data_IF_606268179835
#
_entry.id   IF_606268179835
#
_cell.length_a   1.000
_cell.length_b   1.000
_cell.length_c   1.000
_cell.angle_alpha   90.00
_cell.angle_beta   90.00
_cell.angle_gamma   90.00
#
_symmetry.space_group_name_H-M   'P 1'
#
loop_
_entity.id
_entity.type
_entity.pdbx_description
1 polymer ?
#
# COMPACT_ATOMS: atom_id res chain seq x y z
N UNK A 1 -20.25 3.27 9.89
CA UNK A 1 -20.18 4.12 9.68
C UNK A 1 -20.91 4.82 9.09
N UNK A 2 -21.73 3.84 7.74
CA UNK A 2 -22.99 4.40 6.75
C UNK A 2 -24.45 4.80 8.11
N UNK A 3 -24.54 3.60 9.08
CA UNK A 3 -25.53 4.16 10.09
C UNK A 3 -25.55 5.27 10.68
N UNK A 4 -23.93 6.04 10.99
CA UNK A 4 -23.63 6.97 11.69
C UNK A 4 -23.31 8.48 10.99
N UNK A 5 -23.83 8.31 9.55
CA UNK A 5 -23.40 9.37 8.50
C UNK A 5 -22.03 9.99 8.29
N UNK A 6 -21.36 9.27 9.71
CA UNK A 6 -19.86 10.02 9.32
C UNK A 6 -18.72 9.16 9.63
N UNK A 7 -17.55 9.30 8.69
CA UNK A 7 -16.23 8.38 8.99
C UNK A 7 -14.85 8.74 8.18
N UNK A 8 -13.95 8.80 8.39
CA UNK A 8 -12.54 8.55 7.45
C UNK A 8 -12.14 7.18 7.46
N UNK A 9 -11.61 6.32 6.07
CA UNK A 9 -10.97 5.82 6.27
C UNK A 9 -9.64 6.00 5.39
N UNK A 10 -8.71 5.64 6.12
CA UNK A 10 -7.45 5.91 5.71
C UNK A 10 -6.78 4.33 5.12
N UNK A 11 -6.28 4.08 4.08
CA UNK A 11 -5.86 2.99 2.99
C UNK A 11 -4.14 3.44 3.18
N UNK A 12 -3.44 2.24 3.72
CA UNK A 12 -1.79 2.36 3.47
C UNK A 12 -1.45 1.71 2.60
N UNK A 13 -1.29 2.44 0.93
CA UNK A 13 -0.82 1.97 0.30
C UNK A 13 0.63 1.86 -0.35
N UNK A 14 1.41 2.40 -1.18
CA UNK A 14 2.73 2.81 -1.51
C UNK A 14 3.10 3.76 -2.57
N UNK A 15 4.19 4.32 -2.87
CA UNK A 15 4.64 4.72 -3.72
C UNK A 15 4.54 3.49 -5.22
N UNK A 16 4.36 2.46 -4.75
CA UNK A 16 4.52 0.97 -5.64
C UNK A 16 3.36 0.96 -6.30
N UNK A 17 2.31 1.36 -5.86
CA UNK A 17 0.69 1.39 -5.98
C UNK A 17 0.00 2.70 -7.27
N UNK A 18 1.28 3.57 -7.52
CA UNK A 18 1.27 4.37 -8.49
C UNK A 18 2.08 4.22 -9.72
N UNK A 19 3.41 3.70 -9.56
CA UNK A 19 3.95 3.26 -10.51
C UNK A 19 4.57 2.09 -9.79
N UNK A 20 5.24 1.27 -11.07
CA UNK A 20 5.63 -0.14 -11.08
C UNK A 20 6.96 -0.39 -11.11
N UNK A 21 7.26 -0.70 -10.08
CA UNK A 21 8.75 -0.58 -9.20
C UNK A 21 9.53 -2.01 -9.41
N UNK A 22 10.69 -2.52 -10.24
CA UNK A 22 11.39 -3.43 -10.68
C UNK A 22 11.10 -4.46 -9.42
N UNK A 23 10.73 -5.90 -9.38
CA UNK A 23 11.55 -7.14 -8.32
C UNK A 23 10.68 -6.73 -7.37
N UNK A 24 9.26 -5.88 -7.25
CA UNK A 24 8.44 -5.67 -6.43
C UNK A 24 7.21 -6.16 -7.09
N UNK A 25 6.91 -6.51 -8.17
CA UNK A 25 5.93 -7.19 -9.35
C UNK A 25 3.96 -7.84 -8.45
N UNK A 26 4.61 -8.18 -7.43
CA UNK A 26 3.08 -8.73 -6.68
C UNK A 26 2.84 -8.30 -6.08
N UNK A 27 3.62 -7.11 -5.51
CA UNK A 27 3.91 -6.05 -4.30
C UNK A 27 3.35 -4.98 -4.86
N UNK A 28 3.30 -4.66 -6.05
CA UNK A 28 2.85 -3.33 -6.58
C UNK A 28 1.44 -3.69 -7.39
N UNK A 29 1.75 -5.03 -7.67
CA UNK A 29 0.31 -5.34 -8.50
C UNK A 29 -1.09 -5.33 -6.91
N UNK A 30 -0.43 -5.35 -5.98
CA UNK A 30 -1.39 -5.87 -4.87
C UNK A 30 -1.65 -4.54 -4.40
N UNK A 31 -0.89 -3.40 -4.52
CA UNK A 31 -0.83 -1.88 -4.13
C UNK A 31 -1.49 -1.19 -5.23
N UNK A 32 -1.54 -1.24 -6.42
CA UNK A 32 -2.74 -0.76 -7.24
C UNK A 32 -4.31 -1.40 -7.34
N UNK A 33 -4.40 -2.67 -6.92
CA UNK A 33 -5.52 -3.21 -6.25
C UNK A 33 -6.04 -1.93 -5.31
N UNK A 34 -5.60 -1.72 -3.99
CA UNK A 34 -5.66 -0.87 -3.36
C UNK A 34 -6.16 0.48 -3.31
N UNK A 35 -5.22 1.21 -4.24
CA UNK A 35 -5.90 2.34 -5.29
C UNK A 35 -6.73 2.26 -5.97
N UNK A 36 -7.15 1.44 -6.87
CA UNK A 36 -8.24 1.07 -7.81
C UNK A 36 -9.89 1.06 -6.55
N UNK A 37 -9.50 -0.10 -5.87
CA UNK A 37 -10.56 -0.33 -4.83
C UNK A 37 -10.68 1.29 -3.74
N UNK A 38 -9.79 2.10 -3.47
CA UNK A 38 -10.25 3.38 -2.73
C UNK A 38 -10.62 4.07 -3.80
N UNK A 39 -10.16 4.37 -5.19
CA UNK A 39 -10.97 5.34 -5.77
C UNK A 39 -12.20 5.01 -6.38
N UNK A 40 -12.59 3.62 -6.34
CA UNK A 40 -14.01 3.53 -6.76
C UNK A 40 -14.82 3.53 -6.03
N UNK A 41 -14.17 2.99 -4.68
CA UNK A 41 -15.27 3.08 -3.40
C UNK A 41 -15.50 4.71 -2.66
N UNK A 42 -14.37 5.82 -3.09
CA UNK A 42 -14.55 6.96 -2.48
C UNK A 42 -16.24 7.72 -3.19
N UNK A 43 -16.33 7.46 -4.18
CA UNK A 43 -17.33 8.64 -5.20
C UNK A 43 -18.87 7.93 -4.12
N UNK A 44 -19.26 6.49 -3.88
CA UNK A 44 -20.19 5.80 -3.71
C UNK A 44 -20.24 6.16 -1.71
N UNK A 45 -19.21 6.41 -1.46
CA UNK A 45 -19.26 6.64 0.41
C UNK A 45 -19.41 7.74 0.84
N UNK A 46 -19.13 8.93 -0.38
CA UNK A 46 -19.60 10.60 -0.02
C UNK A 46 -20.93 10.47 0.46
N UNK A 47 -21.94 10.10 -0.31
CA UNK A 47 -23.30 10.67 0.29
C UNK A 47 -23.66 9.82 1.68
N UNK A 48 -22.86 9.20 2.14
CA UNK A 48 -22.51 9.01 3.86
C UNK A 48 -21.91 9.87 4.70
N UNK A 49 -21.68 10.64 3.59
CA UNK A 49 -20.53 11.50 4.58
C UNK A 49 -18.99 11.12 5.63
N UNK A 50 -19.03 9.69 4.28
CA UNK A 50 -18.02 8.83 4.54
C UNK A 50 -16.50 9.45 3.33
N UNK A 51 -15.28 9.66 3.95
CA UNK A 51 -14.17 9.94 3.05
C UNK A 51 -13.12 9.12 3.35
N UNK A 52 -12.25 8.65 2.08
CA UNK A 52 -11.36 7.87 2.27
C UNK A 52 -10.15 8.77 1.36
N UNK A 53 -9.12 8.54 2.34
CA UNK A 53 -7.46 8.81 2.02
C UNK A 53 -6.44 7.80 1.63
N UNK A 54 -6.02 7.71 0.40
CA UNK A 54 -4.60 6.86 0.05
C UNK A 54 -3.55 6.85 0.81
N UNK A 55 -2.93 7.05 1.58
CA UNK A 55 -1.45 7.04 1.80
C UNK A 55 -0.51 6.15 0.95
N UNK A 56 0.53 6.94 0.71
CA UNK A 56 1.31 6.26 -0.35
C UNK A 56 3.21 6.92 0.64
N UNK A 57 3.41 5.38 1.37
CA UNK A 57 4.92 5.66 1.50
C UNK A 57 5.56 5.15 0.61
N UNK A 58 6.79 5.92 0.48
CA UNK A 58 8.11 5.11 -0.01
C UNK A 58 8.73 4.44 0.87
N UNK A 59 10.13 3.76 0.89
CA UNK A 59 10.91 3.33 2.03
C UNK A 59 10.38 4.01 3.25
N UNK A 60 9.97 3.71 4.74
CA UNK A 60 10.02 3.82 5.84
C UNK A 60 10.94 2.56 6.85
N UNK A 61 11.28 3.35 7.81
CA UNK A 61 12.20 2.37 8.61
C UNK A 61 11.55 1.81 9.73
N UNK A 62 11.01 0.80 9.02
CA UNK A 62 10.42 -0.28 10.03
C UNK A 62 10.64 -1.29 10.26
N UNK A 63 9.95 -2.43 11.13
CA UNK A 63 10.64 -3.78 10.88
C UNK A 63 10.39 -4.67 9.75
N UNK A 64 9.44 -4.61 9.09
CA UNK A 64 9.43 -5.17 7.48
C UNK A 64 10.03 -5.01 6.73
N UNK A 65 10.87 -3.66 6.58
CA UNK A 65 11.50 -3.02 5.51
C UNK A 65 12.57 -3.33 6.05
N UNK A 66 13.21 -3.44 7.36
CA UNK A 66 14.53 -3.86 7.94
C UNK A 66 14.65 -5.60 7.70
N UNK A 67 13.89 -6.25 7.71
CA UNK A 67 13.65 -7.54 7.45
C UNK A 67 13.95 -7.73 6.15
N UNK A 68 13.26 -7.05 5.45
CA UNK A 68 13.89 -7.24 3.92
C UNK A 68 15.34 -7.14 3.55
N UNK A 69 15.78 -5.93 4.33
CA UNK A 69 16.57 -5.56 3.50
C UNK A 69 18.02 -6.38 3.85
N UNK A 70 17.44 -7.39 5.49
CA UNK A 70 18.19 -8.31 6.11
C UNK A 70 18.60 -9.53 5.12
N UNK A 71 17.67 -9.90 4.64
CA UNK A 71 17.23 -11.39 3.80
C UNK A 71 18.21 -11.18 2.41
N UNK A 72 18.39 -9.89 1.56
CA UNK A 72 19.40 -9.74 0.81
C UNK A 72 20.94 -9.74 1.27
N UNK A 73 21.07 -9.59 2.36
CA UNK A 73 22.55 -9.18 2.70
C UNK A 73 23.21 -10.81 3.34
N UNK A 74 21.98 -11.61 3.58
CA UNK A 74 23.10 -13.12 4.03
C UNK A 74 22.61 -13.99 3.10
N UNK A 75 22.64 -13.66 1.46
CA UNK A 75 23.03 -14.70 0.31
C UNK A 75 24.77 -14.71 0.67
N UNK A 76 25.42 -15.62 1.62
CA UNK A 76 26.88 -15.81 1.08
C UNK A 76 26.89 -15.68 -0.77
N UNK A 77 28.40 -16.10 -1.38
CA UNK A 77 28.28 -16.50 -2.51
C UNK A 77 28.63 -17.49 -2.65
N UNK A 78 27.52 -18.61 -3.31
CA UNK A 78 27.98 -20.01 -3.40
C UNK A 78 29.51 -20.03 -4.38
N UNK A 79 29.82 -20.27 -3.64
CA UNK A 79 31.27 -20.34 -4.16
C UNK A 79 31.21 -21.82 -5.06
N UNK A 80 31.80 -21.40 -6.16
CA UNK A 80 31.87 -22.43 -7.11
C UNK A 80 33.02 -22.96 -7.31
#
# INVERSE_FOLDING_TARGET
>A
MKARQSGHIINNSSEAGVVGIPFLDIYAASKFAVEGLSESLAPVLRQFNIRCTILEPGPVETLAFQKCSRLGQNHRPLNR
#
